data_IF_187647316174
#
_entry.id   IF_187647316174
#
_cell.length_a   1.000
_cell.length_b   1.000
_cell.length_c   1.000
_cell.angle_alpha   90.00
_cell.angle_beta   90.00
_cell.angle_gamma   90.00
#
_symmetry.space_group_name_H-M   'P 1'
#
loop_
_entity.id
_entity.type
_entity.pdbx_description
1 polymer ?
#
# COMPACT_ATOMS: atom_id res chain seq x y z
N UNK A 1 44.71 14.42 -31.36
CA UNK A 1 43.69 14.49 -30.76
C UNK A 1 42.69 13.11 -30.25
N UNK A 2 42.98 12.21 -29.42
CA UNK A 2 41.77 10.82 -29.53
C UNK A 2 40.60 11.71 -29.17
N UNK A 3 39.28 11.54 -30.31
CA UNK A 3 38.18 11.63 -29.82
C UNK A 3 37.87 10.09 -28.78
N UNK A 4 37.90 11.04 -27.35
CA UNK A 4 36.90 9.89 -26.57
C UNK A 4 35.75 9.26 -27.27
N UNK A 5 35.95 8.20 -26.70
CA UNK A 5 35.08 7.25 -27.19
C UNK A 5 33.92 7.39 -25.95
N UNK A 6 32.89 8.02 -26.55
CA UNK A 6 31.53 8.16 -25.26
C UNK A 6 30.95 6.54 -25.00
N UNK A 7 31.08 6.67 -23.84
CA UNK A 7 30.37 5.90 -23.14
C UNK A 7 29.09 6.05 -22.37
N UNK A 8 27.73 5.81 -22.94
CA UNK A 8 26.71 5.87 -23.02
C UNK A 8 26.21 4.52 -21.78
N UNK A 9 26.89 3.75 -21.43
CA UNK A 9 27.04 2.96 -20.62
C UNK A 9 27.46 3.34 -19.19
N UNK A 10 28.53 3.95 -18.93
CA UNK A 10 28.68 4.72 -18.11
C UNK A 10 27.97 6.20 -16.98
N UNK A 11 27.05 6.64 -17.92
CA UNK A 11 26.33 7.35 -17.81
C UNK A 11 24.92 6.75 -17.47
N UNK A 12 24.54 5.55 -17.96
CA UNK A 12 23.27 4.80 -17.08
C UNK A 12 24.16 4.16 -15.58
N UNK A 13 25.08 3.88 -15.46
CA UNK A 13 25.64 3.26 -14.57
C UNK A 13 25.90 3.95 -13.06
N UNK A 14 26.25 5.18 -13.88
CA UNK A 14 26.62 6.62 -12.79
C UNK A 14 24.77 6.78 -11.66
N UNK A 15 23.43 7.07 -12.80
CA UNK A 15 22.23 6.91 -12.56
C UNK A 15 22.01 5.95 -11.72
N UNK A 16 21.99 4.78 -12.20
CA UNK A 16 21.50 3.46 -11.25
C UNK A 16 22.77 3.71 -10.19
N UNK A 17 23.87 3.96 -9.67
CA UNK A 17 23.88 3.89 -8.79
C UNK A 17 23.47 5.03 -7.79
N UNK A 18 23.70 6.04 -8.27
CA UNK A 18 23.10 7.06 -7.00
C UNK A 18 21.31 6.63 -6.68
N UNK A 19 20.48 6.22 -8.16
CA UNK A 19 19.09 6.21 -7.99
C UNK A 19 19.24 4.86 -6.38
N UNK A 20 20.46 4.18 -6.93
CA UNK A 20 20.07 2.85 -5.73
C UNK A 20 20.48 3.31 -4.78
N UNK A 21 21.89 3.83 -4.25
CA UNK A 21 21.78 3.95 -2.72
C UNK A 21 20.70 4.84 -2.07
N UNK A 22 19.95 5.56 -3.17
CA UNK A 22 18.76 6.59 -2.53
C UNK A 22 17.01 5.15 -2.24
N UNK A 23 17.28 4.61 -2.86
CA UNK A 23 16.30 3.73 -3.14
C UNK A 23 16.19 2.23 -1.96
N UNK A 24 18.10 2.04 -2.09
CA UNK A 24 18.47 0.60 -1.22
C UNK A 24 17.45 0.84 0.19
N UNK A 25 17.33 1.97 0.97
CA UNK A 25 16.97 1.67 2.05
C UNK A 25 15.58 1.35 2.33
N UNK A 26 14.67 2.19 1.19
CA UNK A 26 13.36 1.95 1.03
C UNK A 26 12.83 0.25 0.97
N UNK A 27 13.97 0.16 0.18
CA UNK A 27 13.13 -1.10 -0.67
C UNK A 27 13.82 -2.40 0.28
N UNK A 28 15.05 -2.30 1.48
CA UNK A 28 14.73 -3.45 2.59
C UNK A 28 13.59 -3.48 3.37
N UNK A 29 13.52 -2.17 4.06
CA UNK A 29 12.68 -1.19 4.48
C UNK A 29 10.65 -2.31 4.05
N UNK A 30 10.79 -2.05 2.85
CA UNK A 30 9.88 -2.19 2.15
C UNK A 30 9.46 -3.96 2.12
N UNK A 31 10.81 -4.33 1.61
CA UNK A 31 10.17 -5.94 1.49
C UNK A 31 10.30 -6.36 2.96
N UNK A 32 11.44 -6.20 4.53
CA UNK A 32 10.75 -6.64 5.49
C UNK A 32 9.73 -6.32 6.27
N UNK A 33 9.06 -5.03 6.32
CA UNK A 33 7.76 -4.98 6.64
C UNK A 33 6.70 -5.94 5.49
N UNK A 34 6.82 -5.99 4.52
CA UNK A 34 6.12 -6.63 3.07
C UNK A 34 6.03 -8.40 3.75
N UNK A 35 7.26 -9.01 4.31
CA UNK A 35 7.03 -10.57 4.91
C UNK A 35 6.25 -10.58 6.42
N UNK A 36 7.01 -9.29 7.30
CA UNK A 36 5.59 -9.14 9.13
C UNK A 36 4.21 -9.50 8.01
N UNK A 37 4.17 -8.46 7.11
CA UNK A 37 2.22 -8.76 7.10
C UNK A 37 1.79 -9.53 6.05
N UNK A 38 3.34 -10.45 5.46
CA UNK A 38 2.61 -11.37 4.33
C UNK A 38 2.06 -12.70 5.68
N UNK A 39 3.38 -12.46 6.45
CA UNK A 39 2.47 -14.14 7.51
C UNK A 39 1.65 -13.78 8.67
N UNK A 40 0.91 -12.39 8.16
CA UNK A 40 -0.10 -12.19 9.11
C UNK A 40 -1.15 -13.25 9.59
N UNK A 41 -1.45 -14.03 8.60
CA UNK A 41 -2.46 -15.50 9.26
C UNK A 41 -2.11 -16.54 10.08
N UNK A 42 -0.60 -15.80 9.86
CA UNK A 42 0.27 -17.34 11.04
C UNK A 42 0.83 -16.47 12.10
N UNK A 43 0.80 -15.30 11.90
CA UNK A 43 1.27 -14.69 13.08
C UNK A 43 0.49 -14.10 14.35
N UNK A 44 -0.99 -13.56 13.82
CA UNK A 44 -1.49 -13.29 14.50
C UNK A 44 -2.34 -14.39 15.45
N UNK A 45 -2.78 -15.30 15.06
CA UNK A 45 -3.04 -16.58 15.72
C UNK A 45 -2.11 -16.91 16.90
N UNK A 46 -0.96 -16.79 16.62
CA UNK A 46 0.64 -17.55 17.68
C UNK A 46 1.12 -16.31 18.31
N UNK A 47 0.41 -15.11 18.36
CA UNK A 47 0.21 -13.82 19.42
C UNK A 47 -0.74 -13.23 19.78
N UNK A 48 -1.77 -13.76 18.90
CA UNK A 48 -3.03 -13.67 19.97
C UNK A 48 -4.14 -14.41 19.89
N UNK A 49 -3.85 -15.58 20.01
CA UNK A 49 -4.57 -16.73 19.69
C UNK A 49 -5.66 -16.84 20.85
N UNK A 50 -5.89 -16.06 22.53
CA UNK A 50 -6.77 -16.47 23.20
C UNK A 50 -7.14 -15.20 23.44
N UNK A 51 -7.24 -14.25 22.11
CA UNK A 51 -8.20 -13.05 22.14
C UNK A 51 -8.98 -13.40 20.05
N UNK A 52 -8.00 -13.74 19.63
CA UNK A 52 -9.04 -14.28 18.37
C UNK A 52 -9.75 -15.33 17.98
N UNK A 53 -9.29 -16.54 19.27
CA UNK A 53 -9.59 -18.38 19.08
C UNK A 53 -10.69 -18.53 20.21
N UNK A 54 -11.71 -18.90 19.96
CA UNK A 54 -13.16 -19.36 21.17
C UNK A 54 -13.73 -20.53 21.13
N UNK A 55 -13.91 -21.78 21.88
CA UNK A 55 -14.51 -22.44 22.10
C UNK A 55 -15.77 -22.61 21.62
N UNK A 56 -16.34 -23.19 20.34
CA UNK A 56 -17.62 -23.22 20.01
C UNK A 56 -18.82 -23.83 21.35
N UNK A 57 -20.01 -23.34 21.01
CA UNK A 57 -20.73 -24.07 21.61
C UNK A 57 -22.49 -23.95 20.78
N UNK A 58 -23.21 -24.38 21.67
CA UNK A 58 -24.73 -24.95 20.78
C UNK A 58 -25.42 -23.54 19.94
N UNK A 59 -25.59 -22.51 20.75
CA UNK A 59 -26.07 -21.49 20.18
C UNK A 59 -25.09 -20.03 20.79
N UNK A 60 -25.28 -19.42 19.77
CA UNK A 60 -24.38 -18.06 19.37
C UNK A 60 -25.40 -17.04 19.93
N UNK A 61 -24.58 -15.99 21.07
CA UNK A 61 -25.62 -14.33 21.07
C UNK A 61 -25.89 -13.81 19.90
N UNK A 62 -26.70 -12.60 19.82
CA UNK A 62 -26.84 -12.12 18.76
C UNK A 62 -26.59 -10.75 18.77
N UNK A 63 -25.49 -10.42 17.61
CA UNK A 63 -24.54 -9.27 17.67
C UNK A 63 -25.00 -8.21 18.25
N UNK A 64 -26.91 -7.79 18.64
CA UNK A 64 -26.68 -6.82 19.49
C UNK A 64 -26.12 -7.06 21.05
N UNK A 65 -26.74 -8.27 21.47
CA UNK A 65 -26.44 -8.94 23.05
C UNK A 65 -24.78 -9.01 22.88
N UNK A 66 -24.13 -9.41 22.13
CA UNK A 66 -22.77 -8.98 22.11
C UNK A 66 -22.08 -7.51 22.13
N UNK A 67 -22.91 -6.86 21.18
CA UNK A 67 -22.61 -5.01 21.15
C UNK A 67 -22.89 -4.47 22.90
N UNK A 68 -23.78 -5.17 23.43
CA UNK A 68 -24.42 -4.45 24.74
C UNK A 68 -23.27 -4.77 25.71
N UNK A 69 -23.05 -6.26 25.45
CA UNK A 69 -21.75 -6.91 26.69
C UNK A 69 -20.10 -6.11 26.40
N UNK A 70 -19.83 -5.58 25.34
CA UNK A 70 -18.89 -5.27 24.31
C UNK A 70 -18.82 -3.20 25.12
N UNK A 71 -20.31 -3.12 25.12
CA UNK A 71 -20.16 -1.67 25.84
C UNK A 71 -20.49 -1.25 26.82
N UNK A 72 -21.09 -2.48 28.05
CA UNK A 72 -21.02 -2.82 29.34
C UNK A 72 -20.03 -2.46 29.89
N UNK A 73 -18.44 -3.06 29.48
CA UNK A 73 -17.13 -3.35 29.45
C UNK A 73 -15.96 -2.03 29.21
N UNK A 74 -16.52 -1.20 28.32
CA UNK A 74 -16.17 -0.15 27.93
C UNK A 74 -17.73 0.93 27.35
N UNK A 75 -17.99 1.64 29.03
CA UNK A 75 -19.14 2.41 28.97
C UNK A 75 -18.67 4.04 28.26
N UNK A 76 -17.74 4.23 28.02
CA UNK A 76 -17.29 6.28 27.99
C UNK A 76 -16.30 5.63 26.09
N UNK A 77 -16.60 4.35 25.70
CA UNK A 77 -15.88 4.25 24.45
C UNK A 77 -17.26 4.33 23.39
N UNK A 78 -16.52 5.15 22.15
CA UNK A 78 -17.67 5.41 20.61
C UNK A 78 -17.11 3.61 19.80
N UNK A 79 -18.25 3.23 19.65
CA UNK A 79 -18.22 2.23 18.59
C UNK A 79 -18.03 2.94 17.08
N UNK A 80 -16.89 2.38 16.43
CA UNK A 80 -17.09 2.52 15.25
C UNK A 80 -16.91 1.53 13.86
N UNK A 81 -16.64 0.36 14.40
CA UNK A 81 -16.73 -1.23 13.48
C UNK A 81 -17.39 -2.48 14.33
N UNK A 82 -17.74 -3.59 13.65
CA UNK A 82 -18.50 -4.20 14.19
C UNK A 82 -17.35 -5.79 13.10
N UNK A 83 -16.83 -6.36 13.82
CA UNK A 83 -16.38 -7.66 12.64
C UNK A 83 -17.40 -8.86 13.48
N UNK A 84 -18.05 -9.41 12.63
CA UNK A 84 -18.56 -10.81 13.08
C UNK A 84 -17.54 -12.40 12.94
N UNK A 85 -17.41 -12.99 13.76
CA UNK A 85 -16.91 -14.17 13.62
C UNK A 85 -16.51 -14.91 12.52
N UNK A 86 -15.07 -14.56 11.38
CA UNK A 86 -15.24 -15.28 10.44
C UNK A 86 -15.52 -16.88 10.09
N UNK A 87 -15.52 -17.57 11.31
CA UNK A 87 -15.45 -18.99 11.43
C UNK A 87 -16.50 -19.17 13.21
N UNK A 88 -16.40 -20.23 13.35
CA UNK A 88 -17.45 -20.61 14.49
C UNK A 88 -16.19 -20.56 15.66
N UNK A 89 -14.94 -20.84 15.53
CA UNK A 89 -13.97 -20.81 16.77
C UNK A 89 -13.82 -19.46 16.92
N UNK A 90 -14.06 -18.36 16.14
CA UNK A 90 -13.29 -17.12 15.94
C UNK A 90 -14.10 -15.81 16.77
N UNK A 91 -13.69 -14.76 17.51
CA UNK A 91 -14.38 -14.14 18.47
C UNK A 91 -14.77 -12.92 17.52
N UNK A 92 -15.75 -12.28 18.03
CA UNK A 92 -16.31 -11.13 17.25
C UNK A 92 -15.35 -9.93 17.89
N UNK A 93 -15.56 -9.27 16.95
CA UNK A 93 -14.30 -8.02 17.36
C UNK A 93 -15.50 -6.68 17.07
N UNK A 94 -15.05 -5.76 17.99
CA UNK A 94 -15.46 -4.34 18.21
C UNK A 94 -14.43 -3.20 18.47
N UNK A 95 -14.09 -2.46 17.16
CA UNK A 95 -13.40 -1.49 16.99
C UNK A 95 -13.91 0.00 17.99
N UNK A 96 -13.07 0.34 19.11
CA UNK A 96 -14.16 1.37 19.42
C UNK A 96 -13.07 2.54 19.92
N UNK A 97 -13.51 3.88 19.75
CA UNK A 97 -12.74 4.88 20.34
C UNK A 97 -12.58 4.94 21.99
N UNK A 98 -11.55 4.44 22.34
CA UNK A 98 -11.36 4.64 24.11
C UNK A 98 -10.17 5.74 24.45
N UNK A 99 -10.82 6.73 25.35
CA UNK A 99 -9.74 7.70 25.75
C UNK A 99 -8.79 8.06 25.14
N UNK A 100 -9.02 8.41 23.65
CA UNK A 100 -7.94 9.10 22.59
C UNK A 100 -7.03 7.93 21.48
N UNK A 101 -7.50 6.42 22.39
CA UNK A 101 -7.43 5.64 21.32
C UNK A 101 -7.99 4.58 20.84
N UNK A 102 -7.68 4.51 19.32
CA UNK A 102 -8.43 3.34 18.89
C UNK A 102 -8.44 1.62 19.22
N UNK A 103 -9.00 1.01 19.82
CA UNK A 103 -9.27 -0.10 20.41
C UNK A 103 -9.67 -1.49 19.69
N UNK A 104 -9.76 -2.32 19.33
CA UNK A 104 -10.29 -3.89 19.06
C UNK A 104 -10.54 -4.40 20.18
N UNK A 105 -11.77 -4.61 20.24
CA UNK A 105 -12.18 -5.41 21.40
C UNK A 105 -12.48 -6.90 21.40
N UNK A 106 -12.52 -7.90 21.93
CA UNK A 106 -13.14 -9.42 21.84
C UNK A 106 -13.62 -9.78 22.13
N UNK A 107 -14.79 -10.16 21.59
CA UNK A 107 -16.51 -10.94 22.61
C UNK A 107 -16.10 -12.44 22.25
N UNK A 108 -16.31 -13.08 23.41
CA UNK A 108 -16.93 -14.89 22.70
C UNK A 108 -18.34 -14.76 22.27
N UNK A 109 -18.72 -15.01 21.05
CA UNK A 109 -19.99 -14.84 20.44
C UNK A 109 -21.11 -15.89 21.55
N UNK A 110 -20.32 -16.66 21.81
CA UNK A 110 -21.23 -17.85 23.07
C UNK A 110 -21.64 -17.73 23.92
N UNK A 111 -20.47 -17.42 24.62
CA UNK A 111 -20.50 -16.65 26.35
C UNK A 111 -20.54 -15.13 26.76
N UNK A 112 -20.46 -14.51 25.96
CA UNK A 112 -20.29 -12.84 25.67
C UNK A 112 -19.39 -12.73 26.80
N UNK A 113 -18.64 -13.50 26.55
CA UNK A 113 -17.27 -12.96 27.68
C UNK A 113 -16.62 -11.78 26.48
N UNK A 114 -16.07 -10.79 27.65
CA UNK A 114 -14.92 -10.03 26.62
C UNK A 114 -13.75 -10.48 26.93
N UNK A 115 -13.15 -10.87 25.82
CA UNK A 115 -11.70 -11.88 26.18
C UNK A 115 -10.62 -10.57 25.90
N UNK A 116 -10.93 -8.96 25.82
CA UNK A 116 -10.09 -8.69 25.74
C UNK A 116 -9.86 -7.25 25.09
N UNK A 117 -8.42 -6.60 24.64
CA UNK A 117 -8.71 -5.61 23.78
C UNK A 117 -7.49 -5.32 23.33
N UNK A 118 -7.09 -4.64 22.05
CA UNK A 118 -5.58 -4.68 21.30
C UNK A 118 -5.68 -3.36 20.65
N UNK A 119 -4.31 -2.55 20.68
CA UNK A 119 -4.32 -1.46 19.96
C UNK A 119 -4.78 -1.61 18.38
N UNK A 120 -5.54 -0.82 17.97
CA UNK A 120 -5.60 -0.84 16.61
C UNK A 120 -4.52 -0.36 15.50
N UNK A 121 -3.27 0.81 16.19
CA UNK A 121 -2.71 1.18 15.58
C UNK A 121 -1.04 0.82 15.85
N UNK A 122 -1.41 0.06 16.96
CA UNK A 122 0.20 -0.44 17.82
C UNK A 122 0.62 -2.05 18.18
N UNK A 123 -0.42 -2.46 16.70
CA UNK A 123 0.00 -4.25 16.98
C UNK A 123 1.25 -3.70 15.63
N UNK A 124 1.57 -5.43 16.03
CA UNK A 124 2.69 -5.35 14.75
C UNK A 124 2.27 -5.52 13.13
N UNK A 125 0.80 -5.99 13.15
CA UNK A 125 0.25 -5.80 11.61
C UNK A 125 0.02 -4.02 11.04
N UNK A 126 -0.44 -3.56 11.93
CA UNK A 126 -0.60 -2.40 12.00
C UNK A 126 0.74 -1.19 11.67
N UNK A 127 1.51 -1.90 12.77
CA UNK A 127 3.11 -0.68 12.11
C UNK A 127 4.09 -1.41 11.27
N UNK A 128 3.67 -2.73 10.73
CA UNK A 128 4.22 -3.11 9.46
C UNK A 128 3.59 -2.44 7.98
N UNK A 129 2.10 -2.16 8.58
CA UNK A 129 1.34 -1.99 7.21
C UNK A 129 1.40 -0.46 7.17
N UNK A 130 1.45 0.51 8.22
CA UNK A 130 2.00 2.02 8.26
C UNK A 130 3.27 1.95 7.61
N UNK A 131 3.99 1.09 8.50
CA UNK A 131 5.75 1.76 7.54
C UNK A 131 5.95 1.21 6.29
N UNK A 132 5.26 0.09 5.78
CA UNK A 132 5.17 -0.48 4.61
C UNK A 132 4.58 0.84 3.44
N UNK A 133 3.78 1.50 3.99
CA UNK A 133 2.59 2.40 2.87
C UNK A 133 3.14 3.96 3.15
N UNK A 134 3.71 4.54 4.77
CA UNK A 134 3.69 6.07 4.84
C UNK A 134 4.87 6.28 5.93
N UNK A 135 5.68 4.72 6.02
CA UNK A 135 6.79 4.90 7.08
C UNK A 135 6.27 5.79 8.85
N UNK A 136 5.18 5.41 8.51
CA UNK A 136 4.78 5.87 9.77
C UNK A 136 4.98 7.53 10.43
N UNK A 137 4.67 8.28 9.23
CA UNK A 137 4.97 9.65 8.78
C UNK A 137 4.11 10.36 8.17
N UNK A 138 2.55 9.50 7.80
CA UNK A 138 1.17 10.47 6.92
C UNK A 138 1.82 10.58 5.36
N UNK A 139 0.99 11.60 4.91
CA UNK A 139 1.84 11.69 3.64
C UNK A 139 2.48 12.49 3.27
N UNK A 140 3.80 12.34 3.89
CA UNK A 140 5.42 12.71 3.33
C UNK A 140 5.77 11.49 3.27
N UNK A 141 5.61 10.71 4.12
CA UNK A 141 6.33 9.19 3.95
C UNK A 141 5.58 8.33 2.63
N UNK A 142 3.82 8.43 2.62
CA UNK A 142 3.26 8.30 1.42
C UNK A 142 4.24 8.29 -0.07
N UNK A 143 4.48 9.73 0.04
CA UNK A 143 5.18 10.33 -1.04
C UNK A 143 6.71 10.32 -1.47
N UNK A 144 7.47 9.78 -0.27
CA UNK A 144 8.17 9.14 -0.38
C UNK A 144 8.65 8.00 -0.53
N UNK A 145 7.69 6.64 0.12
CA UNK A 145 7.21 5.45 -0.71
C UNK A 145 6.90 5.63 -2.12
N UNK A 146 6.31 6.15 -2.44
CA UNK A 146 6.05 6.42 -3.65
C UNK A 146 6.98 6.66 -4.76
N UNK A 147 7.92 7.40 -3.94
CA UNK A 147 8.92 8.09 -5.02
C UNK A 147 10.45 7.18 -5.28
N UNK A 148 10.50 6.63 -4.06
CA UNK A 148 11.38 5.35 -3.86
C UNK A 148 10.53 4.15 -4.98
N UNK A 149 9.24 4.36 -5.16
CA UNK A 149 9.17 2.93 -5.79
C UNK A 149 8.96 3.33 -7.94
N UNK A 150 8.73 4.78 -7.73
CA UNK A 150 8.74 5.31 -9.08
C UNK A 150 10.32 5.19 -9.50
N UNK A 151 11.69 5.32 -8.78
CA UNK A 151 12.99 5.11 -8.75
C UNK A 151 13.30 4.23 -8.94
N UNK A 152 12.90 3.17 -8.11
CA UNK A 152 12.49 1.63 -8.46
C UNK A 152 12.34 1.45 -9.87
N UNK A 153 11.33 1.46 -10.73
CA UNK A 153 10.90 1.48 -11.66
C UNK A 153 12.38 1.65 -12.95
N UNK A 154 12.95 2.80 -12.61
CA UNK A 154 13.76 3.53 -13.26
C UNK A 154 15.22 2.36 -13.35
N UNK A 155 15.13 1.96 -11.65
CA UNK A 155 16.37 0.81 -11.48
C UNK A 155 16.43 -0.43 -12.29
N UNK A 156 14.94 -0.90 -12.32
CA UNK A 156 14.82 -2.08 -13.37
C UNK A 156 15.37 -2.29 -14.55
N UNK A 157 14.88 -0.99 -15.18
CA UNK A 157 15.03 -0.64 -16.33
C UNK A 157 16.39 -0.42 -16.34
N UNK A 158 16.94 0.36 -15.62
CA UNK A 158 18.75 0.58 -16.09
C UNK A 158 19.54 -0.23 -15.57
N UNK A 159 18.79 -1.56 -14.53
CA UNK A 159 19.80 -2.68 -14.34
C UNK A 159 19.81 -3.60 -15.54
N UNK A 160 19.02 -3.57 -15.90
CA UNK A 160 18.46 -4.69 -17.23
C UNK A 160 18.96 -4.21 -18.56
N UNK A 161 19.08 -2.85 -18.57
CA UNK A 161 20.18 -2.37 -19.72
C UNK A 161 21.49 -2.78 -19.45
N UNK A 162 22.14 -1.96 -18.30
CA UNK A 162 23.50 -2.15 -17.94
C UNK A 162 24.12 -4.12 -17.90
N UNK A 163 23.22 -4.80 -17.47
CA UNK A 163 23.58 -6.12 -17.11
C UNK A 163 23.05 -7.28 -18.61
N UNK A 164 22.26 -6.87 -19.59
CA UNK A 164 22.34 -7.11 -20.50
C UNK A 164 23.16 -8.01 -21.22
N UNK A 165 23.02 -9.55 -21.38
CA UNK A 165 23.88 -9.90 -21.79
C UNK A 165 24.30 -9.67 -23.42
N UNK A 166 25.46 -8.70 -23.94
CA UNK A 166 26.04 -8.19 -25.30
C UNK A 166 27.24 -9.02 -25.49
N UNK A 167 27.00 -9.94 -26.19
CA UNK A 167 28.30 -10.89 -26.42
C UNK A 167 29.01 -11.25 -26.08
N UNK A 168 29.46 -11.65 -24.66
CA UNK A 168 29.96 -11.91 -23.36
C UNK A 168 29.53 -13.17 -22.96
N UNK A 169 30.58 -13.75 -22.18
CA UNK A 169 29.79 -14.67 -21.44
C UNK A 169 29.18 -14.66 -20.92
N UNK A 170 27.79 -15.19 -20.35
CA UNK A 170 26.68 -15.18 -19.45
C UNK A 170 26.70 -15.51 -18.52
N UNK A 171 27.80 -15.77 -18.01
CA UNK A 171 28.03 -16.23 -16.61
C UNK A 171 28.42 -14.92 -15.90
N UNK A 172 27.65 -14.54 -14.64
CA UNK A 172 27.35 -13.95 -13.65
C UNK A 172 26.47 -12.58 -14.03
N UNK A 173 25.63 -12.92 -15.04
CA UNK A 173 24.34 -11.97 -15.25
C UNK A 173 22.98 -13.08 -15.11
N UNK A 174 23.28 -14.59 -16.07
CA UNK A 174 21.81 -15.95 -16.17
C UNK A 174 22.43 -16.83 -14.79
N UNK A 175 23.41 -16.41 -14.01
CA UNK A 175 23.74 -17.49 -13.12
C UNK A 175 24.84 -17.23 -12.56
N UNK A 176 25.20 -17.13 -11.32
CA UNK A 176 26.55 -16.69 -10.68
C UNK A 176 27.55 -17.64 -11.11
N UNK A 177 28.79 -17.31 -10.66
CA UNK A 177 29.85 -18.10 -10.82
C UNK A 177 30.48 -18.74 -9.68
N UNK A 178 30.81 -19.68 -9.99
CA UNK A 178 30.41 -20.98 -8.47
C UNK A 178 31.95 -20.65 -7.87
N UNK A 179 33.12 -20.23 -8.02
CA UNK A 179 34.36 -19.79 -7.58
C UNK A 179 34.07 -18.28 -7.60
N UNK A 180 33.60 -17.58 -7.65
CA UNK A 180 33.52 -16.11 -7.31
C UNK A 180 33.49 -15.52 -5.72
N UNK A 181 35.02 -14.93 -6.08
CA UNK A 181 34.73 -14.88 -3.98
C UNK A 181 35.29 -12.67 -3.92
N UNK A 182 34.52 -12.54 -3.00
CA UNK A 182 34.81 -10.87 -2.64
C UNK A 182 34.17 -10.34 -3.29
N UNK A 183 34.65 -9.46 -3.97
CA UNK A 183 33.96 -8.18 -4.82
C UNK A 183 33.13 -8.85 -6.28
N UNK A 184 33.59 -9.75 -6.59
CA UNK A 184 32.91 -10.29 -7.89
C UNK A 184 31.98 -11.27 -7.65
N UNK A 185 31.83 -11.61 -6.15
CA UNK A 185 30.89 -12.90 -5.75
C UNK A 185 29.33 -11.62 -5.64
N UNK A 186 29.27 -10.70 -4.52
CA UNK A 186 28.46 -9.72 -4.56
C UNK A 186 27.93 -9.37 -6.10
N UNK A 187 28.84 -8.92 -7.02
CA UNK A 187 28.47 -8.50 -7.82
C UNK A 187 27.37 -9.60 -9.27
N UNK A 188 27.72 -10.60 -8.99
CA UNK A 188 27.20 -11.50 -9.31
C UNK A 188 26.01 -11.80 -8.69
N UNK A 189 25.59 -12.25 -7.19
CA UNK A 189 24.52 -12.19 -6.47
C UNK A 189 23.76 -10.64 -7.67
N UNK A 190 24.10 -9.60 -7.02
CA UNK A 190 23.14 -8.83 -7.33
C UNK A 190 22.97 -8.63 -9.14
N UNK A 191 23.55 -9.06 -9.74
CA UNK A 191 23.55 -8.78 -11.18
C UNK A 191 22.05 -10.04 -11.77
N UNK A 192 22.65 -11.16 -11.22
CA UNK A 192 21.58 -12.82 -11.20
C UNK A 192 20.09 -12.67 -10.26
N UNK A 193 20.29 -11.92 -9.30
CA UNK A 193 18.86 -11.46 -8.59
C UNK A 193 18.64 -10.74 -9.13
N UNK A 194 18.79 -9.71 -9.92
CA UNK A 194 17.89 -8.12 -10.31
C UNK A 194 18.02 -8.56 -12.03
N UNK A 195 18.52 -9.67 -12.58
CA UNK A 195 17.82 -9.80 -14.12
C UNK A 195 16.90 -10.72 -13.70
N UNK A 196 16.68 -11.84 -13.10
CA UNK A 196 15.47 -12.98 -13.05
C UNK A 196 14.51 -12.36 -11.56
N UNK A 197 14.89 -11.36 -10.64
CA UNK A 197 14.17 -10.67 -10.38
C UNK A 197 13.46 -9.16 -11.04
N UNK A 198 14.09 -8.84 -12.24
CA UNK A 198 13.44 -7.69 -12.44
C UNK A 198 12.16 -7.35 -12.87
N UNK A 199 11.73 -8.69 -13.58
CA UNK A 199 9.78 -8.87 -13.95
C UNK A 199 9.13 -8.51 -12.73
N UNK A 200 9.45 -9.54 -11.68
CA UNK A 200 8.83 -10.22 -10.54
C UNK A 200 8.78 -8.33 -9.78
N UNK A 201 9.91 -7.91 -9.67
CA UNK A 201 9.84 -6.55 -8.93
C UNK A 201 9.08 -5.73 -9.60
N UNK A 202 9.11 -5.45 -11.10
CA UNK A 202 8.16 -4.36 -12.07
C UNK A 202 6.83 -4.70 -11.47
N UNK A 203 6.71 -5.98 -11.78
CA UNK A 203 4.91 -6.02 -11.35
C UNK A 203 4.82 -5.64 -9.92
N UNK A 204 5.77 -5.81 -8.72
CA UNK A 204 5.66 -5.17 -7.66
C UNK A 204 5.34 -3.99 -7.02
N UNK A 205 6.59 -3.18 -8.03
CA UNK A 205 5.97 -1.85 -7.88
C UNK A 205 5.06 -1.11 -8.89
N UNK A 206 4.61 -1.68 -10.15
CA UNK A 206 3.49 -1.15 -10.38
C UNK A 206 2.54 -1.54 -10.15
N UNK A 207 2.33 -2.72 -9.50
CA UNK A 207 0.92 -2.72 -8.91
C UNK A 207 0.80 -2.03 -7.42
N UNK A 208 2.02 -1.97 -6.23
CA UNK A 208 2.21 -0.99 -5.28
C UNK A 208 1.59 0.56 -5.49
N UNK A 209 2.17 0.63 -6.51
CA UNK A 209 2.04 1.94 -6.78
C UNK A 209 0.37 2.32 -7.20
N UNK A 210 -0.57 1.53 -7.95
CA UNK A 210 -2.26 1.91 -7.99
C UNK A 210 -2.75 2.36 -6.71
N UNK A 211 -2.14 2.52 -5.53
CA UNK A 211 -2.97 2.42 -4.49
C UNK A 211 -2.07 3.39 -3.72
N UNK A 212 -1.18 4.50 -3.99
CA UNK A 212 -0.59 5.53 -3.13
C UNK A 212 -0.55 6.45 -3.40
N UNK A 213 -0.92 7.05 -2.57
CA UNK A 213 -1.73 8.35 -2.01
C UNK A 213 -1.93 9.72 -2.89
N UNK A 214 -0.88 9.61 -4.02
CA UNK A 214 -0.33 10.93 -5.09
C UNK A 214 -0.98 9.99 -6.77
N UNK A 215 -0.45 9.18 -7.00
CA UNK A 215 -0.31 8.51 -7.87
C UNK A 215 -1.40 7.22 -8.13
N UNK A 216 -1.48 6.56 -7.22
CA UNK A 216 -2.83 5.63 -7.04
C UNK A 216 -4.05 6.39 -6.92
N UNK A 217 -4.22 7.80 -6.11
CA UNK A 217 -5.28 8.59 -6.34
C UNK A 217 -5.74 8.86 -7.51
N UNK A 218 -4.41 9.56 -8.66
CA UNK A 218 -4.96 9.76 -10.02
C UNK A 218 -5.24 8.80 -10.66
N UNK A 219 -4.60 7.71 -10.29
CA UNK A 219 -5.03 6.57 -11.18
C UNK A 219 -6.34 5.73 -11.26
N UNK A 220 -6.95 6.08 -10.11
CA UNK A 220 -8.13 5.45 -9.64
C UNK A 220 -8.88 6.40 -10.30
N UNK A 221 -8.62 7.92 -10.30
CA UNK A 221 -9.59 8.80 -10.92
C UNK A 221 -10.22 8.81 -12.40
N UNK A 222 -8.83 8.07 -12.95
CA UNK A 222 -9.04 7.89 -13.94
C UNK A 222 -9.90 6.72 -15.00
N UNK A 223 -9.88 5.63 -13.76
CA UNK A 223 -10.25 4.33 -14.14
C UNK A 223 -11.73 3.88 -13.62
N UNK A 224 -11.53 4.40 -12.51
CA UNK A 224 -12.67 3.48 -11.71
C UNK A 224 -13.93 4.45 -11.14
N UNK A 225 -13.73 3.99 -12.72
CA UNK A 225 -15.79 4.64 -12.89
C UNK A 225 -16.79 3.48 -12.96
N UNK A 226 -17.75 3.46 -12.36
CA UNK A 226 -18.76 2.82 -11.73
C UNK A 226 -20.15 2.83 -12.61
N UNK A 227 -20.56 1.97 -13.51
CA UNK A 227 -22.16 2.19 -13.65
C UNK A 227 -23.11 3.40 -12.91
N UNK A 228 -22.71 4.36 -13.89
CA UNK A 228 -23.67 6.07 -13.11
C UNK A 228 -25.14 5.48 -12.33
N UNK A 229 -25.75 4.49 -13.23
CA UNK A 229 -27.12 3.77 -12.38
C UNK A 229 -27.38 3.19 -11.25
N UNK A 230 -26.26 2.85 -10.90
CA UNK A 230 -25.98 2.82 -9.29
C UNK A 230 -26.20 3.85 -8.51
N UNK A 231 -25.82 4.83 -8.61
CA UNK A 231 -25.87 5.97 -7.42
C UNK A 231 -27.37 7.28 -8.68
N UNK A 232 -27.64 6.76 -8.99
CA UNK A 232 -28.35 8.10 -10.07
C UNK A 232 -29.40 8.27 -9.12
N UNK A 233 -30.22 7.55 -8.69
CA UNK A 233 -31.39 7.35 -7.11
C UNK A 233 -31.12 7.31 -5.93
N UNK A 234 -30.15 7.47 -5.54
CA UNK A 234 -29.32 7.45 -4.29
C UNK A 234 -28.32 9.18 -4.11
N UNK A 235 -29.12 9.51 -3.05
CA UNK A 235 -28.58 10.86 -2.58
C UNK A 235 -27.64 10.69 -2.28
N UNK A 236 -26.16 11.24 -2.19
CA UNK A 236 -24.41 11.36 -2.18
C UNK A 236 -24.18 12.23 -1.36
N UNK A 237 -23.57 11.61 -0.47
CA UNK A 237 -22.67 13.16 0.29
C UNK A 237 -21.52 13.31 -0.20
N UNK A 238 -20.91 15.00 -0.08
CA UNK A 238 -19.52 15.28 -0.73
C UNK A 238 -17.81 14.48 -0.27
N UNK A 239 -18.78 13.36 0.72
CA UNK A 239 -17.19 12.13 1.35
C UNK A 239 -17.40 11.25 0.34
N UNK A 240 -16.41 10.81 0.06
CA UNK A 240 -15.91 9.18 -0.92
C UNK A 240 -15.23 8.21 0.78
N UNK A 241 -15.51 6.81 0.16
CA UNK A 241 -15.08 5.95 0.52
C UNK A 241 -14.30 5.60 1.23
N UNK A 242 -13.25 6.22 1.02
CA UNK A 242 -12.02 6.58 1.04
C UNK A 242 -12.15 6.69 2.97
N UNK A 243 -12.56 7.52 3.19
CA UNK A 243 -12.63 7.82 4.87
C UNK A 243 -12.41 6.49 5.41
N UNK A 244 -13.15 5.50 5.47
CA UNK A 244 -13.08 4.45 5.63
C UNK A 244 -11.99 3.65 5.66
N UNK A 245 -11.00 3.88 4.86
CA UNK A 245 -9.66 3.48 5.16
C UNK A 245 -8.74 4.37 5.73
N UNK A 246 -8.10 3.69 6.60
CA UNK A 246 -6.57 4.15 6.89
C UNK A 246 -5.59 3.46 7.18
N UNK A 247 -3.99 4.15 7.40
CA UNK A 247 -2.87 3.36 7.09
C UNK A 247 -3.12 2.06 7.94
N UNK A 248 -3.77 1.65 8.77
CA UNK A 248 -3.47 0.69 9.55
C UNK A 248 -4.44 -0.35 9.13
N UNK A 249 -5.83 0.04 8.64
CA UNK A 249 -6.59 -0.74 7.91
C UNK A 249 -7.41 -0.15 7.01
N UNK A 250 -7.37 -1.21 5.95
CA UNK A 250 -8.44 -1.56 5.06
C UNK A 250 -9.99 -2.30 5.46
N UNK A 251 -10.79 -1.29 4.88
CA UNK A 251 -12.08 -1.54 4.86
C UNK A 251 -13.02 -1.98 3.82
N UNK A 252 -12.55 -0.80 2.77
CA UNK A 252 -13.69 -1.17 1.25
C UNK A 252 -12.14 -1.46 0.19
N UNK A 253 -12.83 -2.22 -0.67
CA UNK A 253 -11.96 -2.69 -1.88
C UNK A 253 -11.49 -1.20 -2.27
N UNK A 254 -9.80 -1.13 -2.98
CA UNK A 254 -9.31 0.19 -3.08
C UNK A 254 -10.26 0.68 -4.70
N UNK A 255 -10.55 -0.04 -5.35
CA UNK A 255 -11.91 0.33 -6.60
C UNK A 255 -12.79 1.04 -5.94
N UNK A 256 -13.22 0.61 -4.41
CA UNK A 256 -13.91 2.11 -3.97
C UNK A 256 -13.94 2.76 -3.59
N UNK A 257 -12.53 2.90 -2.85
CA UNK A 257 -12.36 4.74 -2.39
C UNK A 257 -12.41 5.61 -2.82
N UNK A 258 -12.87 6.05 -4.01
CA UNK A 258 -13.23 7.28 -4.92
C UNK A 258 -14.72 6.93 -5.29
N UNK A 259 -15.36 6.35 -5.02
CA UNK A 259 -17.07 6.56 -5.03
C UNK A 259 -17.61 7.05 -4.04
N UNK A 260 -18.58 8.06 -4.43
CA UNK A 260 -19.46 9.28 -3.43
C UNK A 260 -20.26 8.20 -2.52
N UNK A 261 -20.37 8.67 -0.64
CA UNK A 261 -20.90 7.67 0.38
C UNK A 261 -22.23 7.93 -0.05
N UNK A 262 -23.23 6.98 -0.12
CA UNK A 262 -24.93 7.20 0.56
C UNK A 262 -25.17 7.97 1.31
N UNK A 263 -26.38 8.59 1.53
CA UNK A 263 -26.97 9.56 2.68
C UNK A 263 -28.36 8.56 2.78
N UNK A 264 -28.46 8.27 4.33
CA UNK A 264 -29.52 8.08 4.62
C UNK A 264 -30.67 8.85 5.02
N UNK A 265 -32.19 8.49 4.81
CA UNK A 265 -32.79 9.52 5.13
C UNK A 265 -34.22 9.63 3.70
N UNK A 266 -35.97 10.21 4.22
CA UNK A 266 -36.41 10.34 3.61
C UNK A 266 -36.01 11.78 2.76
N UNK A 267 -35.55 12.87 3.09
CA UNK A 267 -35.22 13.79 2.74
C UNK A 267 -34.03 14.06 1.38
N UNK A 268 -33.49 13.26 1.52
CA UNK A 268 -32.63 13.52 0.66
C UNK A 268 -32.82 13.44 -0.64
N UNK A 269 -33.96 13.26 -1.14
CA UNK A 269 -34.67 13.61 -3.01
C UNK A 269 -34.92 15.26 -2.87
N UNK A 270 -35.01 16.18 -2.01
CA UNK A 270 -36.18 17.09 -1.88
C UNK A 270 -34.91 18.23 -1.46
N UNK A 271 -33.56 18.35 -0.93
CA UNK A 271 -32.85 18.99 0.18
C UNK A 271 -32.13 19.93 -0.89
N UNK A 272 -32.82 21.13 -1.44
CA UNK A 272 -31.91 22.20 -1.98
C UNK A 272 -30.75 22.88 -0.84
N UNK A 273 -29.80 23.04 -1.56
CA UNK A 273 -28.71 22.73 -1.00
C UNK A 273 -28.28 23.90 0.27
N UNK A 274 -28.59 23.79 1.31
CA UNK A 274 -28.75 24.79 2.34
C UNK A 274 -28.69 24.21 3.49
N UNK A 275 -29.14 23.28 4.06
CA UNK A 275 -29.79 22.74 5.72
C UNK A 275 -28.99 21.69 5.91
N UNK A 276 -27.57 21.82 6.53
CA UNK A 276 -26.60 21.17 7.18
C UNK A 276 -27.38 20.23 8.60
N UNK A 277 -28.00 19.47 8.55
CA UNK A 277 -28.74 18.50 9.53
C UNK A 277 -26.54 17.66 9.94
N UNK A 278 -26.33 18.39 10.80
CA UNK A 278 -25.18 17.70 11.33
C UNK A 278 -25.33 17.25 12.77
N UNK A 279 -26.70 16.42 12.72
CA UNK A 279 -26.64 16.12 14.50
C UNK A 279 -25.90 14.58 14.06
N UNK A 280 -25.41 13.68 15.90
CA UNK A 280 -25.26 12.46 15.78
C UNK A 280 -25.84 11.24 15.47
N UNK A 281 -25.32 10.07 14.61
CA UNK A 281 -25.79 9.05 14.21
C UNK A 281 -26.88 8.31 15.22
N UNK A 282 -28.21 8.23 14.99
CA UNK A 282 -29.11 7.43 15.98
C UNK A 282 -29.92 6.60 15.30
N UNK A 283 -29.21 5.22 14.86
CA UNK A 283 -30.05 4.52 13.86
C UNK A 283 -30.60 3.25 14.96
N UNK A 284 -32.00 3.40 14.06
CA UNK A 284 -33.22 2.92 14.43
C UNK A 284 -32.87 1.51 14.35
N UNK A 285 -32.14 0.76 13.16
CA UNK A 285 -32.11 -0.46 13.01
C UNK A 285 -31.09 -1.44 13.85
N UNK A 286 -31.38 -2.09 14.39
CA UNK A 286 -30.44 -3.07 15.30
C UNK A 286 -29.63 -3.82 14.37
N UNK A 287 -28.35 -4.37 15.23
CA UNK A 287 -26.76 -4.24 14.71
C UNK A 287 -27.26 -5.90 14.03
N UNK A 288 -27.73 -6.91 14.40
CA UNK A 288 -28.14 -8.13 14.15
C UNK A 288 -28.85 -7.85 12.77
N UNK A 289 -29.94 -7.27 12.43
CA UNK A 289 -30.21 -7.08 10.93
C UNK A 289 -29.72 -6.75 10.33
N UNK A 290 -28.70 -5.82 10.51
CA UNK A 290 -27.60 -5.56 9.50
C UNK A 290 -26.64 -6.61 8.72
N UNK A 291 -26.54 -7.49 10.34
CA UNK A 291 -25.86 -9.12 10.10
C UNK A 291 -26.34 -10.09 8.95
N UNK A 292 -28.45 -10.04 9.39
CA UNK A 292 -28.94 -10.81 8.79
C UNK A 292 -29.06 -10.21 7.20
N UNK A 293 -29.01 -9.52 6.60
CA UNK A 293 -29.08 -8.34 5.67
C UNK A 293 -28.05 -8.75 5.00
N UNK A 294 -26.67 -8.82 5.29
CA UNK A 294 -25.76 -9.30 4.56
C UNK A 294 -25.13 -10.61 4.58
N UNK A 295 -25.61 -11.45 5.33
CA UNK A 295 -25.84 -12.71 4.88
C UNK A 295 -27.43 -13.52 4.24
N UNK A 296 -28.09 -12.55 4.00
CA UNK A 296 -29.22 -12.56 3.13
C UNK A 296 -28.55 -12.19 1.64
N UNK A 297 -27.99 -10.95 1.56
CA UNK A 297 -27.42 -10.40 0.16
C UNK A 297 -26.21 -11.63 -0.15
N UNK A 298 -25.68 -12.78 0.71
CA UNK A 298 -24.58 -13.82 0.43
C UNK A 298 -22.90 -12.98 0.16
N UNK A 299 -22.81 -11.97 1.25
CA UNK A 299 -21.50 -11.64 1.48
C UNK A 299 -20.74 -12.71 2.17
N UNK A 300 -19.66 -13.03 1.63
CA UNK A 300 -18.96 -13.57 2.31
C UNK A 300 -18.19 -13.48 3.77
N UNK A 301 -17.97 -14.00 4.61
CA UNK A 301 -17.35 -14.39 5.97
C UNK A 301 -16.06 -13.31 5.98
N UNK A 302 -16.13 -12.36 6.85
CA UNK A 302 -14.75 -11.86 7.17
C UNK A 302 -15.46 -10.16 6.94
N UNK A 303 -16.55 -10.11 6.69
CA UNK A 303 -16.75 -8.60 6.40
C UNK A 303 -16.66 -7.76 7.58
N UNK A 304 -16.89 -6.81 7.65
CA UNK A 304 -17.40 -5.45 8.54
C UNK A 304 -18.25 -5.06 8.28
N UNK A 305 -18.91 -4.43 9.66
CA UNK A 305 -19.84 -3.16 9.47
C UNK A 305 -19.15 -2.26 10.16
N UNK A 306 -19.68 -0.48 9.47
CA UNK A 306 -18.92 0.28 9.96
C UNK A 306 -20.21 1.12 10.45
N UNK A 307 -20.38 1.75 11.36
CA UNK A 307 -21.65 2.66 11.76
C UNK A 307 -21.36 3.39 11.18
N UNK A 308 -22.47 4.30 11.03
CA UNK A 308 -22.82 5.74 10.64
C UNK A 308 -22.30 6.72 12.22
N UNK A 309 -21.83 7.85 12.06
CA UNK A 309 -21.54 8.89 13.02
C UNK A 309 -22.58 10.39 12.90
N UNK A 310 -22.72 10.15 11.36
CA UNK A 310 -24.26 11.64 11.65
C UNK A 310 -25.25 10.76 11.29
N UNK A 311 -26.59 11.45 11.68
CA UNK A 311 -27.65 11.34 11.48
C UNK A 311 -28.28 11.25 9.69
N UNK A 312 -26.96 11.68 8.57
CA UNK A 312 -27.20 10.93 7.27
C UNK A 312 -26.54 9.87 6.89
N UNK A 313 -25.49 9.76 7.92
CA UNK A 313 -24.53 8.55 7.59
C UNK A 313 -25.34 7.25 7.14
N UNK A 314 -24.78 6.33 6.79
CA UNK A 314 -25.03 4.90 6.64
C UNK A 314 -24.22 3.92 7.15
N UNK A 315 -25.17 2.99 7.88
CA UNK A 315 -24.33 1.38 7.61
C UNK A 315 -23.19 1.49 6.81
N UNK A 316 -22.52 0.86 6.21
CA UNK A 316 -21.62 0.23 5.58
C UNK A 316 -20.85 -1.24 5.76
N UNK A 317 -21.24 -2.51 5.32
CA UNK A 317 -21.03 -3.42 5.33
C UNK A 317 -20.08 -3.54 3.86
N UNK A 318 -18.40 -4.11 4.46
CA UNK A 318 -17.64 -4.43 3.41
C UNK A 318 -16.84 -5.32 3.86
N UNK A 319 -16.62 -6.45 2.28
CA UNK A 319 -15.45 -7.05 2.79
C UNK A 319 -14.29 -6.82 1.98
N UNK A 320 -13.28 -7.37 2.32
CA UNK A 320 -11.69 -7.19 1.09
C UNK A 320 -11.55 -8.31 1.30
N UNK A 321 -11.43 -8.94 0.51
CA UNK A 321 -11.69 -10.42 0.45
C UNK A 321 -10.15 -11.02 -0.27
N UNK A 322 -10.04 -11.98 0.14
CA UNK A 322 -8.27 -12.53 0.02
C UNK A 322 -8.40 -13.15 -1.85
N UNK A 323 -9.50 -13.45 -2.46
CA UNK A 323 -10.44 -13.37 -3.66
C UNK A 323 -11.33 -12.36 -4.15
N UNK A 324 -10.33 -11.31 -5.29
CA UNK A 324 -11.39 -10.20 -5.21
C UNK A 324 -12.86 -10.18 -5.90
N UNK A 325 -13.05 -11.24 -6.51
CA UNK A 325 -14.43 -11.84 -7.36
C UNK A 325 -15.35 -11.88 -6.03
N UNK A 326 -15.16 -11.91 -4.90
CA UNK A 326 -16.16 -12.44 -3.39
C UNK A 326 -15.63 -11.11 -2.82
N UNK A 327 -15.25 -9.55 -3.43
CA UNK A 327 -15.46 -8.09 -3.00
C UNK A 327 -16.74 -7.85 -3.11
N UNK A 328 -17.39 -7.40 -1.08
CA UNK A 328 -18.20 -6.30 -1.57
C UNK A 328 -18.34 -5.17 -0.81
N UNK A 329 -19.13 -4.51 -1.06
CA UNK A 329 -19.36 -3.04 -0.55
C UNK A 329 -20.76 -2.73 -0.26
N UNK A 330 -21.76 -2.83 0.39
CA UNK A 330 -23.31 -2.70 0.78
C UNK A 330 -23.41 -1.10 1.90
N UNK A 331 -23.82 -0.02 1.25
CA UNK A 331 -24.49 0.96 2.05
C UNK A 331 -25.96 0.62 2.39
N UNK A 332 -25.90 0.58 3.63
CA UNK A 332 -27.28 0.35 4.34
C UNK A 332 -27.98 1.56 4.89
N UNK A 333 -29.22 2.33 4.80
CA UNK A 333 -29.96 3.30 5.31
C UNK A 333 -30.17 2.89 6.76
N UNK A 334 -29.80 3.66 7.49
CA UNK A 334 -29.64 3.53 9.08
C UNK A 334 -30.67 3.53 9.88
N UNK A 335 -31.95 4.08 9.22
CA UNK A 335 -33.43 4.10 9.56
C UNK A 335 -34.28 3.18 9.30
N UNK A 336 -34.45 2.75 7.88
CA UNK A 336 -35.28 1.42 7.54
C UNK A 336 -34.70 0.23 6.71
N UNK A 337 -33.23 0.13 6.63
CA UNK A 337 -32.50 -1.29 6.63
C UNK A 337 -32.39 -1.63 5.12
N UNK A 338 -33.23 0.15 4.28
CA UNK A 338 -32.78 -0.04 2.29
C UNK A 338 -31.35 -0.36 2.39
N UNK A 339 -31.17 -1.12 1.20
CA UNK A 339 -30.06 -1.06 0.37
C UNK A 339 -29.46 -0.25 -0.29
N UNK A 340 -28.82 0.81 -0.06
CA UNK A 340 -28.82 2.41 -1.02
C UNK A 340 -27.77 1.37 -2.14
N UNK A 341 -27.10 1.18 -1.80
CA UNK A 341 -25.69 0.45 -2.82
C UNK A 341 -25.29 -0.55 -2.41
N UNK A 342 -24.96 -1.11 -3.48
CA UNK A 342 -24.42 -3.15 -3.39
C UNK A 342 -23.16 -3.47 -4.88
N UNK A 343 -22.54 -2.89 -4.45
CA UNK A 343 -21.11 -3.09 -5.39
C UNK A 343 -20.28 -4.15 -4.99
N UNK A 344 -20.05 -5.41 -6.17
CA UNK A 344 -19.60 -6.21 -6.49
C UNK A 344 -18.53 -6.49 -7.06
N UNK A 345 -18.00 -7.69 -7.25
CA UNK A 345 -16.85 -7.77 -8.71
C UNK A 345 -17.20 -7.57 -9.84
N UNK A 346 -18.85 -8.18 -10.05
CA UNK A 346 -19.16 -7.86 -11.38
C UNK A 346 -19.24 -6.77 -11.93
N UNK A 347 -19.75 -5.62 -10.89
CA UNK A 347 -19.62 -4.21 -11.02
C UNK A 347 -18.22 -3.33 -11.28
N UNK A 348 -17.23 -4.34 -11.47
CA UNK A 348 -15.79 -3.73 -12.08
C UNK A 348 -15.32 -3.52 -13.06
N UNK A 349 -15.04 -2.87 -13.51
CA UNK A 349 -14.47 -2.62 -14.99
C UNK A 349 -13.38 -3.54 -15.05
N UNK A 350 -13.09 -3.47 -16.11
CA UNK A 350 -11.73 -4.40 -16.59
C UNK A 350 -9.93 -3.77 -15.85
N UNK A 351 -10.14 -2.32 -15.56
CA UNK A 351 -8.80 -1.80 -14.74
C UNK A 351 -9.28 -2.10 -13.28
N UNK A 352 -10.16 -1.67 -12.98
CA UNK A 352 -10.79 -2.40 -11.28
C UNK A 352 -10.42 -3.47 -11.12
N UNK A 353 -10.44 -4.43 -11.70
CA UNK A 353 -10.77 -5.93 -11.67
C UNK A 353 -9.07 -6.31 -11.81
N UNK A 354 -8.27 -5.74 -12.97
CA UNK A 354 -6.94 -5.62 -12.75
C UNK A 354 -6.35 -5.92 -11.79
N UNK A 355 -6.68 -4.10 -11.14
CA UNK A 355 -6.37 -3.62 -9.85
C UNK A 355 -6.23 -4.24 -8.67
N UNK A 356 -7.26 -4.94 -8.47
CA UNK A 356 -7.19 -5.59 -7.48
C UNK A 356 -7.07 -7.30 -7.28
N UNK A 357 -6.86 -7.69 -8.11
CA UNK A 357 -6.27 -8.49 -8.52
C UNK A 357 -4.70 -8.41 -8.71
N UNK A 358 -4.29 -7.35 -9.18
CA UNK A 358 -2.87 -6.89 -8.48
C UNK A 358 -2.48 -6.70 -7.44
N UNK A 359 -3.73 -6.12 -6.52
CA UNK A 359 -3.13 -5.88 -4.99
C UNK A 359 -3.31 -7.10 -4.29
N UNK A 360 -4.03 -8.11 -4.71
CA UNK A 360 -4.27 -9.46 -4.13
C UNK A 360 -2.76 -10.31 -4.24
N UNK A 361 -2.38 -10.35 -5.46
CA UNK A 361 -0.80 -10.79 -5.90
C UNK A 361 -0.12 -10.42 -5.20
N UNK A 362 0.09 -8.88 -4.84
CA UNK A 362 1.28 -8.09 -4.36
C UNK A 362 0.89 -8.43 -2.70
N UNK A 363 -0.09 -8.40 -1.93
CA UNK A 363 -0.28 -8.78 -0.55
C UNK A 363 -0.50 -10.59 -0.68
N UNK A 364 -0.03 -11.37 -1.50
CA UNK A 364 0.01 -12.52 -1.14
C UNK A 364 -1.07 -13.19 -0.89
N UNK A 365 -1.95 -12.75 -0.63
CA UNK A 365 -3.60 -13.72 -0.35
C UNK A 365 -4.16 -14.59 -1.22
N UNK A 366 -3.90 -13.83 -2.76
CA UNK A 366 -4.54 -14.77 -4.00
C UNK A 366 -3.97 -16.20 -3.59
N UNK A 367 -4.83 -17.25 -4.21
CA UNK A 367 -4.06 -18.37 -4.12
C UNK A 367 -3.60 -19.02 -3.00
N UNK A 368 -3.71 -18.57 -2.18
CA UNK A 368 -3.16 -18.95 -0.12
C UNK A 368 -1.71 -19.47 -0.27
N UNK A 369 -1.20 -20.17 0.04
CA UNK A 369 0.07 -20.35 0.45
C UNK A 369 1.06 -20.45 -0.49
N UNK A 370 0.35 -20.60 -1.56
CA UNK A 370 1.05 -20.36 -3.16
C UNK A 370 2.21 -19.26 -3.51
N UNK A 371 0.87 -18.33 -3.56
CA UNK A 371 1.34 -16.96 -3.98
C UNK A 371 2.25 -16.17 -2.81
N UNK A 372 1.99 -17.29 -1.40
CA UNK A 372 2.57 -16.46 0.00
C UNK A 372 4.39 -16.72 -0.46
N UNK A 373 4.48 -17.96 -0.87
CA UNK A 373 5.86 -18.31 -0.68
C UNK A 373 6.37 -17.68 -2.46
N UNK A 374 5.61 -17.33 -3.39
CA UNK A 374 6.01 -16.50 -4.70
C UNK A 374 6.37 -14.98 -4.02
N UNK A 375 5.54 -14.31 -2.76
CA UNK A 375 5.44 -12.99 -2.96
C UNK A 375 7.30 -12.94 -1.75
N UNK A 376 7.17 -13.92 -0.57
CA UNK A 376 8.68 -14.45 0.15
C UNK A 376 9.25 -14.15 -0.59
N UNK A 377 9.62 -15.07 -1.56
CA UNK A 377 10.72 -14.91 -2.67
C UNK A 377 11.51 -13.90 -3.49
N UNK A 378 10.27 -13.25 -3.66
CA UNK A 378 10.26 -11.77 -4.51
C UNK A 378 10.72 -10.48 -3.17
N UNK A 379 10.07 -11.30 -2.14
CA UNK A 379 10.77 -10.41 -0.60
C UNK A 379 12.34 -10.15 -0.23
N UNK A 380 12.92 -11.60 -1.05
CA UNK A 380 14.01 -11.97 -0.55
C UNK A 380 15.10 -11.76 -1.90
N UNK A 381 14.60 -11.80 -2.81
CA UNK A 381 15.81 -11.05 -4.19
C UNK A 381 15.44 -9.97 -3.99
N UNK A 382 14.27 -8.90 -3.26
CA UNK A 382 15.07 -7.57 -3.21
C UNK A 382 15.79 -7.38 -2.33
N UNK A 383 15.78 -8.37 -1.13
CA UNK A 383 16.97 -7.82 0.19
C UNK A 383 18.19 -8.30 -0.23
N UNK A 384 18.42 -9.58 -1.13
CA UNK A 384 19.49 -10.01 -1.65
C UNK A 384 20.09 -8.33 -2.49
N UNK A 385 19.72 -8.12 -3.57
CA UNK A 385 19.68 -7.20 -4.36
C UNK A 385 20.11 -5.72 -3.75
N UNK A 386 19.10 -5.39 -3.02
CA UNK A 386 19.48 -3.75 -1.96
C UNK A 386 21.26 -4.27 -1.55
N UNK A 387 21.19 -5.07 -0.29
CA UNK A 387 22.41 -5.53 0.47
C UNK A 387 23.21 -5.44 -0.25
N UNK A 388 23.47 -7.04 -1.93
CA UNK A 388 24.23 -6.68 -2.18
C UNK A 388 24.60 -5.79 -3.22
N UNK A 389 23.94 -4.65 -3.55
CA UNK A 389 24.36 -3.64 -4.07
C UNK A 389 25.14 -2.35 -3.12
N UNK A 390 24.67 -2.35 -1.66
CA UNK A 390 24.98 -1.48 -0.78
C UNK A 390 26.68 -1.99 -0.59
N UNK A 391 27.39 -3.30 -0.80
CA UNK A 391 28.29 -3.94 -0.35
C UNK A 391 28.87 -3.86 -1.37
N UNK A 392 28.41 -3.91 -2.61
CA UNK A 392 29.18 -3.78 -3.92
C UNK A 392 29.80 -1.99 -3.87
N UNK A 393 29.08 -1.42 -3.51
CA UNK A 393 28.87 0.29 -3.21
C UNK A 393 30.32 0.16 -2.27
N UNK A 394 30.28 0.12 -0.78
CA UNK A 394 31.14 0.03 0.12
C UNK A 394 32.91 -0.47 -0.27
N UNK A 395 32.73 -1.87 -0.47
CA UNK A 395 33.90 -2.03 -1.28
C UNK A 395 34.60 -1.40 -2.40
N UNK A 396 33.86 -0.31 -2.80
CA UNK A 396 34.23 0.50 -4.26
C UNK A 396 34.35 2.23 -3.97
N UNK A 397 33.73 2.79 -2.38
CA UNK A 397 34.29 3.84 -2.09
C UNK A 397 35.86 4.31 -1.95
N UNK A 398 35.69 5.35 -1.76
CA UNK A 398 36.94 6.45 -1.63
C UNK A 398 37.27 6.13 -0.08
N UNK A 399 38.96 6.33 0.32
CA UNK A 399 38.95 5.90 1.40
C UNK A 399 38.65 7.50 2.21
N UNK A 400 37.61 7.93 2.83
CA UNK A 400 37.33 9.47 3.30
C UNK A 400 36.37 10.11 3.17
N UNK A 401 35.27 9.52 2.12
CA UNK A 401 34.56 10.47 1.34
C UNK A 401 33.05 9.41 0.94
N UNK A 402 31.66 9.70 1.18
CA UNK A 402 30.57 9.23 0.47
C UNK A 402 30.18 9.01 -1.07
N UNK A 403 31.31 9.74 -2.19
CA UNK A 403 31.33 9.80 -3.43
C UNK A 403 31.20 8.69 -4.36
N UNK A 404 31.03 8.65 -5.48
CA UNK A 404 31.34 8.03 -6.61
C UNK A 404 33.13 8.12 -7.17
N UNK A 405 33.31 7.00 -7.78
CA UNK A 405 34.72 7.53 -8.08
C UNK A 405 34.78 8.78 -9.29
N UNK A 406 35.34 9.84 -9.17
CA UNK A 406 35.41 10.65 -10.23
C UNK A 406 35.64 10.13 -11.94
N UNK A 407 34.83 10.56 -12.50
CA UNK A 407 34.57 10.86 -13.97
C UNK A 407 36.01 10.97 -14.50
N UNK A 408 36.19 10.43 -15.47
CA UNK A 408 37.57 10.43 -16.30
C UNK A 408 37.07 11.78 -17.57
N UNK A 409 36.12 11.93 -18.13
CA UNK A 409 35.60 12.44 -19.00
C UNK A 409 33.97 13.36 -18.45
N UNK A 410 33.79 14.08 -19.80
CA UNK A 410 32.35 14.43 -19.68
C UNK A 410 31.48 13.49 -20.43
N UNK A 411 30.11 13.53 -19.96
CA UNK A 411 28.94 12.43 -19.92
C UNK A 411 28.50 13.19 -21.41
N UNK A 412 28.16 12.27 -22.25
CA UNK A 412 27.24 12.62 -23.72
C UNK A 412 25.50 12.88 -22.96
N UNK A 413 25.12 13.92 -23.79
CA UNK A 413 23.68 13.96 -23.37
C UNK A 413 22.68 12.84 -24.37
N UNK A 414 22.48 11.78 -23.67
CA UNK A 414 22.20 10.49 -24.01
C UNK A 414 20.35 10.89 -24.57
N UNK A 415 20.15 11.20 -25.82
CA UNK A 415 19.02 11.54 -26.32
C UNK A 415 17.95 10.35 -25.89
N UNK A 416 17.97 9.35 -26.07
CA UNK A 416 17.21 8.27 -25.75
C UNK A 416 16.69 8.04 -24.54
N UNK A 417 17.60 8.59 -23.72
CA UNK A 417 17.49 7.99 -22.26
C UNK A 417 17.04 9.50 -21.60
N UNK A 418 17.49 10.34 -22.07
CA UNK A 418 16.56 11.37 -21.91
C UNK A 418 14.79 11.58 -21.91
N UNK A 419 14.50 11.07 -23.24
CA UNK A 419 13.23 10.54 -23.48
C UNK A 419 12.70 9.76 -22.97
N UNK A 420 13.32 8.60 -22.43
CA UNK A 420 12.76 7.78 -21.66
C UNK A 420 12.64 7.90 -19.80
N UNK A 421 13.30 9.27 -19.50
CA UNK A 421 13.50 9.69 -18.06
C UNK A 421 12.19 10.62 -18.56
N UNK A 422 12.27 11.44 -19.54
CA UNK A 422 11.06 12.09 -19.66
C UNK A 422 9.70 11.71 -19.66
N UNK A 423 9.40 10.68 -20.51
CA UNK A 423 8.31 10.02 -20.38
C UNK A 423 7.93 9.36 -19.03
N UNK A 424 9.08 8.60 -18.38
CA UNK A 424 8.84 7.69 -16.73
C UNK A 424 8.61 9.29 -16.05
N UNK A 425 9.35 10.47 -15.93
CA UNK A 425 8.90 11.62 -15.35
C UNK A 425 7.56 12.05 -15.71
N UNK A 426 7.08 12.10 -16.89
CA UNK A 426 5.52 12.17 -17.20
C UNK A 426 4.89 11.44 -16.46
N UNK A 427 5.14 9.78 -16.63
CA UNK A 427 4.38 9.61 -16.25
C UNK A 427 3.94 9.03 -14.61
N UNK A 428 5.25 8.89 -14.23
CA UNK A 428 5.38 9.05 -12.28
C UNK A 428 5.71 10.80 -11.99
N UNK A 429 5.07 11.33 -11.42
CA UNK A 429 5.06 13.14 -11.62
C UNK A 429 5.94 13.18 -10.39
N UNK A 430 6.24 12.55 -9.08
CA UNK A 430 7.33 12.77 -7.73
C UNK A 430 8.41 12.77 -8.67
N UNK A 431 8.74 11.42 -9.40
CA UNK A 431 9.94 11.47 -10.00
C UNK A 431 10.42 12.57 -11.09
N UNK A 432 9.90 12.64 -11.55
CA UNK A 432 10.06 14.45 -12.27
C UNK A 432 10.09 15.75 -11.54
N UNK A 433 9.21 15.98 -10.61
CA UNK A 433 9.24 16.44 -9.61
C UNK A 433 10.98 16.75 -9.35
N UNK A 434 11.41 15.30 -8.59
CA UNK A 434 12.57 15.09 -8.26
C UNK A 434 13.61 15.63 -8.78
N UNK A 435 13.56 15.29 -9.89
CA UNK A 435 14.18 15.62 -11.42
C UNK A 435 14.92 17.00 -11.51
N UNK A 436 13.68 17.59 -11.70
CA UNK A 436 13.52 19.33 -11.21
C UNK A 436 14.22 19.92 -10.17
N UNK A 437 14.04 19.26 -9.25
CA UNK A 437 14.39 19.91 -8.15
C UNK A 437 16.01 19.36 -7.73
N UNK A 438 16.04 18.35 -7.95
CA UNK A 438 17.73 17.98 -8.34
C UNK A 438 18.72 19.17 -9.21
N UNK A 439 17.83 19.16 -10.22
CA UNK A 439 18.50 20.57 -11.25
C UNK A 439 18.65 21.41 -10.67
N UNK A 440 17.61 22.06 -9.88
CA UNK A 440 17.62 23.22 -9.46
C UNK A 440 18.50 23.77 -8.48
N UNK A 441 18.56 22.40 -7.26
CA UNK A 441 19.60 22.82 -6.35
C UNK A 441 20.90 22.61 -7.23
N UNK A 442 21.18 21.78 -7.89
CA UNK A 442 22.69 22.00 -8.27
C UNK A 442 22.92 23.50 -9.22
N UNK A 443 21.40 23.87 -10.14
CA UNK A 443 21.98 25.01 -10.21
C UNK A 443 22.22 26.62 -9.62
N UNK A 444 21.39 26.12 -8.19
CA UNK A 444 21.39 27.56 -7.24
C UNK A 444 22.44 27.19 -6.22
N UNK A 445 22.59 25.61 -6.26
CA UNK A 445 23.58 25.97 -4.59
C UNK A 445 25.12 25.50 -5.26
N UNK A 446 25.18 24.59 -6.47
CA UNK A 446 26.79 24.03 -6.67
C UNK A 446 27.73 25.35 -7.71
N UNK A 447 26.39 26.22 -8.18
CA UNK A 447 26.55 27.33 -9.42
C UNK A 447 27.33 28.35 -8.74
N UNK A 448 26.89 28.76 -7.18
CA UNK A 448 27.52 30.03 -6.06
C UNK A 448 28.90 29.49 -5.08
N UNK A 449 28.49 28.40 -4.77
CA UNK A 449 29.54 27.71 -4.10
C UNK A 449 30.78 27.41 -5.14
N UNK A 450 30.82 27.12 -6.34
CA UNK A 450 31.88 27.08 -7.29
C UNK A 450 32.18 28.50 -7.70
N UNK A 451 31.45 29.46 -8.07
CA UNK A 451 31.36 30.44 -8.31
C UNK A 451 32.40 31.34 -7.20
N UNK A 452 31.95 31.56 -6.43
CA UNK A 452 32.72 31.87 -5.41
C UNK A 452 34.20 31.42 -4.89
N UNK A 453 34.71 30.42 -5.47
CA UNK A 453 35.97 29.30 -5.25
C UNK A 453 36.95 29.99 -6.60
N UNK A 454 36.21 30.50 -7.80
CA UNK A 454 36.55 30.44 -8.55
C UNK A 454 37.33 31.93 -8.58
N UNK A 455 36.69 33.10 -7.91
CA UNK A 455 37.04 34.56 -7.34
C UNK A 455 37.91 34.60 -6.18
N UNK A 456 38.01 33.41 -5.38
CA UNK A 456 39.27 33.19 -4.27
C UNK A 456 40.22 32.87 -4.57
N UNK A 457 40.72 32.38 -6.01
CA UNK A 457 41.96 31.55 -6.42
C UNK A 457 42.21 32.49 -7.84
N UNK A 458 41.55 33.94 -7.64
CA UNK A 458 42.04 34.58 -9.23
C UNK A 458 42.94 35.90 -8.48
N UNK A 459 43.04 36.04 -6.92
CA UNK A 459 43.34 37.26 -6.45
C UNK A 459 44.60 36.91 -5.78
N UNK A 460 45.71 36.14 -6.24
CA UNK A 460 46.73 35.89 -5.12
C UNK A 460 48.06 35.61 -6.34
#
# INVERSE_FOLDING_TARGET
MSTQKISFYNLAWRWHFYAGLFVAPFMVLLALTGIIYLFKPQLDPLMYGELLKVQTAEHALSADEQLQRAKAAYPNAAISKYLPPADATSSAQFVMHNGGREVTVFVDPYRGTVLGEQDSKYNLQAIARALHGELMIGTVGDRLVELAAGWGVMLVVSGLYLWWPRGKSSAGVLWPRVNSRGRVFWRDMHAVTGFWGASLLLVMLLSGMTWTGFWGKQYADLWNTFPAAMWNNVPQSDQQARVLNTASQQTVPWAMENTPMPMSGDHAEHMNHGAMHSGPAAPTLRLQQVVDLANARHVEPGYSITFPTTAEGVFTVAVFANDPRNDATLHVDQYTGKVLADVRWAHYNLVARATETGVMLHEGKMFGWVNQLIVLLICLMILLSAVSGVVIWWKRRPHGGLGVPPLRHDLPKWKTAMVIMLALAIIFPLVGASLILVWALDRLVLSRFFAQRESASGSA
#
